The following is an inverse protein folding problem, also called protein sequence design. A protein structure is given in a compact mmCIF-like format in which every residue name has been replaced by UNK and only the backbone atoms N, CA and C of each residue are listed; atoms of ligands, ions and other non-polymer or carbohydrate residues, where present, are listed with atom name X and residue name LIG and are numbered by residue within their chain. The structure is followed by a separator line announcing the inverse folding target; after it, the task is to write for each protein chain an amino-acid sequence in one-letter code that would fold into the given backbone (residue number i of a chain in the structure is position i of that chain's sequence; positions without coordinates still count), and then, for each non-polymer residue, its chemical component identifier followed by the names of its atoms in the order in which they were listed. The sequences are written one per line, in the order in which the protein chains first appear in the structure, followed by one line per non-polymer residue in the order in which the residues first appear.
data_IF_719805568672
#
_entry.id   IF_719805568672
#
_cell.length_a   1.000
_cell.length_b   1.000
_cell.length_c   1.000
_cell.angle_alpha   90.00
_cell.angle_beta   90.00
_cell.angle_gamma   90.00
#
_symmetry.space_group_name_H-M   'P 1'
#
loop_
_entity.id
_entity.type
_entity.pdbx_description
1 polymer ?
#
# COMPACT_ATOMS: atom_id res chain seq x y z
N UNK A 1 10.70 32.46 1.57
CA UNK A 1 11.44 31.21 0.70
C UNK A 1 11.81 30.40 1.91
N UNK A 2 10.99 29.00 2.46
CA UNK A 2 11.04 28.55 3.55
C UNK A 2 12.05 26.91 2.96
N UNK A 3 12.98 26.64 3.66
CA UNK A 3 13.94 25.81 3.60
C UNK A 3 13.50 24.35 4.52
N UNK A 4 12.75 23.35 4.26
CA UNK A 4 12.47 22.22 4.84
C UNK A 4 14.31 21.44 5.52
N UNK A 5 14.60 21.38 6.18
CA UNK A 5 15.35 21.29 6.80
C UNK A 5 15.29 19.52 7.33
N UNK A 6 14.08 18.86 7.34
CA UNK A 6 13.83 17.60 7.73
C UNK A 6 14.66 16.63 6.70
N UNK A 7 15.47 16.01 7.42
CA UNK A 7 16.47 14.79 6.64
C UNK A 7 15.24 13.66 6.47
N UNK A 8 15.59 12.92 5.37
CA UNK A 8 15.08 11.47 5.08
C UNK A 8 15.09 10.45 6.19
N UNK A 9 16.21 10.78 7.08
CA UNK A 9 16.33 10.12 8.36
C UNK A 9 15.20 10.20 9.31
N UNK A 10 14.34 11.16 9.67
CA UNK A 10 13.24 10.96 10.39
C UNK A 10 12.53 10.11 10.22
N UNK A 11 11.94 10.21 8.72
CA UNK A 11 10.84 9.17 8.45
C UNK A 11 11.24 7.81 8.70
N UNK A 12 12.69 7.29 8.29
CA UNK A 12 13.25 6.12 8.89
C UNK A 12 12.98 5.57 10.36
N UNK A 13 13.34 6.63 11.21
CA UNK A 13 13.33 6.26 12.42
C UNK A 13 11.78 6.07 13.07
N UNK A 14 10.75 6.61 12.20
CA UNK A 14 9.70 6.19 12.47
C UNK A 14 9.15 5.02 12.04
N UNK A 15 9.64 4.34 11.40
CA UNK A 15 9.89 3.15 10.49
C UNK A 15 10.49 1.74 11.58
N UNK A 16 11.20 1.98 12.59
CA UNK A 16 11.74 1.15 13.50
C UNK A 16 10.91 0.87 14.58
N UNK A 17 9.80 1.18 14.25
CA UNK A 17 8.49 0.40 14.99
C UNK A 17 7.75 -0.35 14.34
N UNK A 18 8.15 -0.84 13.52
CA UNK A 18 8.21 -1.72 12.30
C UNK A 18 9.21 -2.67 11.97
N UNK A 19 9.53 -3.07 12.91
CA UNK A 19 11.10 -4.08 13.35
C UNK A 19 10.88 -5.23 11.89
N UNK A 20 11.61 -5.48 10.94
CA UNK A 20 11.47 -6.02 9.77
C UNK A 20 13.05 -7.03 10.72
N UNK A 21 12.97 -8.05 10.85
CA UNK A 21 14.06 -9.20 10.99
C UNK A 21 14.88 -9.15 9.62
N UNK A 22 15.60 -8.29 9.76
CA UNK A 22 16.86 -8.62 8.41
C UNK A 22 17.52 -9.62 8.72
N UNK A 23 17.01 -11.11 8.00
CA UNK A 23 17.98 -12.12 8.05
C UNK A 23 18.69 -12.41 6.85
N UNK A 24 20.01 -12.11 7.26
CA UNK A 24 20.85 -12.04 6.63
C UNK A 24 21.55 -13.72 5.63
N UNK A 25 21.44 -13.73 4.01
CA UNK A 25 21.70 -14.88 4.02
C UNK A 25 21.80 -14.41 2.12
N UNK A 26 23.02 -14.26 1.78
CA UNK A 26 23.56 -15.00 0.87
C UNK A 26 23.52 -15.23 -0.44
N UNK A 27 24.39 -14.73 -1.42
CA UNK A 27 24.60 -14.60 -2.67
C UNK A 27 23.50 -14.13 -3.41
N UNK A 28 23.79 -13.10 -4.67
CA UNK A 28 22.80 -12.63 -5.59
C UNK A 28 22.85 -13.54 -7.05
N UNK A 29 22.00 -14.05 -7.16
CA UNK A 29 21.71 -15.25 -7.98
C UNK A 29 20.11 -14.99 -8.46
N UNK A 30 20.09 -14.35 -9.73
CA UNK A 30 19.02 -14.10 -10.20
C UNK A 30 17.99 -15.64 -10.20
N UNK A 31 17.36 -15.52 -9.19
CA UNK A 31 15.72 -16.13 -8.46
C UNK A 31 14.52 -16.11 -9.26
N UNK A 32 14.41 -17.07 -10.69
CA UNK A 32 13.66 -16.80 -11.56
C UNK A 32 12.48 -17.22 -10.40
N UNK A 33 11.39 -15.90 -11.57
CA UNK A 33 10.09 -15.87 -10.97
C UNK A 33 9.41 -17.55 -10.35
N UNK A 34 8.72 -17.62 -9.50
CA UNK A 34 8.30 -19.01 -9.15
C UNK A 34 7.00 -19.26 -10.29
N UNK A 35 6.98 -20.54 -10.58
CA UNK A 35 5.45 -20.81 -11.71
C UNK A 35 3.95 -20.71 -10.68
N UNK A 36 3.67 -19.83 -11.38
CA UNK A 36 1.95 -19.36 -11.18
C UNK A 36 1.07 -20.25 -10.78
N UNK A 37 1.73 -21.70 -10.98
CA UNK A 37 0.64 -22.87 -10.35
C UNK A 37 1.62 -23.83 -9.29
N UNK A 38 2.42 -22.89 -9.17
CA UNK A 38 3.11 -23.62 -7.14
C UNK A 38 2.34 -23.06 -6.35
N UNK A 39 2.31 -23.67 -5.28
CA UNK A 39 1.57 -23.56 -4.08
C UNK A 39 2.39 -22.46 -3.25
N UNK A 40 1.86 -22.12 -2.71
CA UNK A 40 2.51 -20.64 -1.74
C UNK A 40 3.19 -21.49 -0.90
N UNK A 41 4.64 -21.30 -0.10
CA UNK A 41 5.21 -21.96 0.82
C UNK A 41 4.14 -21.53 2.45
N UNK A 42 4.88 -22.00 3.34
CA UNK A 42 4.11 -21.53 4.83
C UNK A 42 4.81 -20.18 4.91
N UNK A 43 5.97 -19.87 4.73
CA UNK A 43 6.21 -18.65 4.82
C UNK A 43 5.92 -17.45 3.88
N UNK A 44 5.36 -17.50 2.76
CA UNK A 44 4.60 -16.82 1.91
C UNK A 44 3.12 -16.97 2.25
N UNK A 45 2.83 -17.55 3.02
CA UNK A 45 1.30 -17.73 3.81
C UNK A 45 1.39 -16.98 4.81
N UNK A 46 2.30 -16.58 5.78
CA UNK A 46 2.56 -16.12 7.06
C UNK A 46 2.63 -14.32 7.08
N UNK A 47 3.93 -14.58 5.77
CA UNK A 47 3.84 -12.90 5.18
C UNK A 47 2.68 -12.30 4.66
N UNK A 48 2.17 -12.91 3.95
CA UNK A 48 0.76 -12.53 2.99
C UNK A 48 -0.54 -12.35 4.21
N UNK A 49 -0.66 -12.56 5.34
CA UNK A 49 -1.42 -12.30 6.44
C UNK A 49 -2.17 -10.96 6.60
N UNK A 50 -3.25 -10.69 6.68
CA UNK A 50 -3.66 -9.58 7.03
C UNK A 50 -3.12 -8.60 7.94
N UNK A 51 -2.68 -7.54 7.81
CA UNK A 51 -1.69 -6.43 8.65
C UNK A 51 -2.67 -5.46 8.88
N UNK A 52 -2.09 -5.02 10.21
CA UNK A 52 -3.25 -3.62 11.12
C UNK A 52 -1.82 -2.61 10.71
N UNK A 53 -1.94 -1.49 10.87
CA UNK A 53 -1.41 -0.48 10.51
C UNK A 53 -1.96 0.68 11.42
N UNK A 54 -1.37 1.31 12.40
CA UNK A 54 -1.72 2.21 13.48
C UNK A 54 -1.15 3.44 12.66
N UNK A 55 -1.89 4.29 12.04
CA UNK A 55 -2.00 5.85 11.54
C UNK A 55 -1.46 7.02 12.23
N UNK A 56 -2.56 6.80 13.66
CA UNK A 56 -2.31 7.40 14.78
C UNK A 56 -3.70 6.85 16.27
N UNK A 57 -3.72 7.08 16.85
CA UNK A 57 -4.38 7.10 18.28
C UNK A 57 -5.60 6.52 18.13
N UNK A 58 -6.35 7.64 16.64
CA UNK A 58 -7.22 7.20 16.51
C UNK A 58 -7.75 6.47 14.91
N UNK A 59 -7.06 5.81 14.39
CA UNK A 59 -6.73 5.48 12.54
C UNK A 59 -6.24 3.76 12.81
N UNK A 60 -6.37 3.21 12.50
CA UNK A 60 -6.14 2.30 12.02
C UNK A 60 -6.54 1.47 10.16
N UNK A 61 -5.40 1.16 9.31
CA UNK A 61 -5.99 0.57 8.68
C UNK A 61 -5.41 -1.27 8.27
N UNK A 62 -6.49 -2.12 7.95
CA UNK A 62 -6.16 -3.43 7.63
C UNK A 62 -5.88 -3.58 6.33
N UNK A 63 -5.05 -3.85 6.29
CA UNK A 63 -4.77 -4.40 4.69
C UNK A 63 -4.47 -5.87 4.69
N UNK A 64 -5.02 -6.64 3.76
CA UNK A 64 -5.32 -7.61 3.40
C UNK A 64 -4.39 -8.05 1.74
N UNK A 65 -3.74 -9.13 1.46
CA UNK A 65 -2.86 -9.72 0.50
C UNK A 65 -3.72 -10.58 -0.29
N UNK A 66 -3.37 -10.70 -1.90
CA UNK A 66 -3.82 -11.88 -2.29
C UNK A 66 -2.81 -13.24 -1.97
N UNK A 67 -3.83 -13.69 -1.49
CA UNK A 67 -3.45 -15.24 -0.47
C UNK A 67 -3.30 -16.56 -1.34
N UNK A 68 -4.46 -16.17 -2.72
CA UNK A 68 -4.49 -17.72 -3.19
C UNK A 68 -3.68 -17.96 -4.62
N UNK A 69 -3.00 -16.94 -5.10
CA UNK A 69 -1.85 -16.67 -6.54
C UNK A 69 -0.49 -16.27 -6.23
N UNK A 70 0.72 -17.42 -6.82
CA UNK A 70 1.86 -16.72 -6.23
C UNK A 70 2.37 -15.75 -7.60
N UNK A 71 3.07 -14.64 -6.87
CA UNK A 71 3.56 -13.84 -8.18
C UNK A 71 4.62 -14.22 -8.50
N UNK A 72 4.17 -14.49 -9.84
CA UNK A 72 4.84 -15.38 -11.24
C UNK A 72 5.63 -14.25 -12.13
N UNK A 73 5.21 -12.97 -12.36
CA UNK A 73 5.09 -11.88 -13.49
C UNK A 73 5.31 -10.34 -12.65
N UNK A 74 5.65 -9.81 -13.63
CA UNK A 74 5.76 -7.94 -13.55
C UNK A 74 4.00 -8.03 -13.04
N UNK A 75 3.26 -8.70 -13.89
CA UNK A 75 1.77 -7.89 -13.94
C UNK A 75 1.20 -8.65 -12.50
N UNK A 76 1.96 -9.16 -11.71
CA UNK A 76 1.49 -9.90 -10.06
C UNK A 76 2.10 -9.18 -9.37
N UNK A 77 2.69 -8.24 -9.38
CA UNK A 77 3.27 -7.15 -8.18
C UNK A 77 2.49 -6.47 -7.49
N UNK A 78 1.54 -6.45 -7.60
CA UNK A 78 0.50 -5.75 -6.65
C UNK A 78 -0.44 -6.79 -5.72
N UNK A 79 -0.10 -8.25 -5.96
CA UNK A 79 -0.26 -9.06 -4.99
C UNK A 79 -0.14 -8.57 -3.00
N UNK A 80 1.20 -8.12 -3.39
CA UNK A 80 1.54 -7.91 -1.83
C UNK A 80 1.82 -6.60 -1.92
N UNK A 81 2.07 -6.05 -0.32
CA UNK A 81 2.21 -4.94 0.36
C UNK A 81 3.79 -4.62 0.07
N UNK A 82 4.02 -3.37 -0.74
CA UNK A 82 5.21 -2.96 -0.71
C UNK A 82 5.74 -2.15 0.39
N UNK A 83 7.08 -2.32 0.67
CA UNK A 83 7.61 -0.40 1.81
C UNK A 83 7.23 0.23 1.42
N UNK A 84 7.60 1.04 0.08
CA UNK A 84 7.34 1.98 -0.66
C UNK A 84 5.80 2.54 -0.59
N UNK A 85 5.26 1.98 -0.60
CA UNK A 85 3.47 2.67 -0.19
C UNK A 85 3.63 2.83 0.92
N UNK A 86 3.99 2.77 2.19
CA UNK A 86 4.39 2.91 3.67
C UNK A 86 5.12 3.99 3.80
N UNK A 87 5.89 3.88 2.88
CA UNK A 87 7.16 5.26 3.13
C UNK A 87 6.23 6.76 2.74
N UNK A 88 5.56 6.53 1.03
CA UNK A 88 4.89 7.52 0.71
C UNK A 88 3.52 7.91 1.56
N UNK A 89 2.53 7.29 1.98
CA UNK A 89 1.79 6.90 3.12
C UNK A 89 2.28 8.06 3.94
N UNK A 90 3.23 7.84 4.69
CA UNK A 90 3.86 8.41 6.23
C UNK A 90 4.67 9.76 5.27
N UNK A 91 4.97 9.97 4.66
CA UNK A 91 5.48 11.48 3.74
C UNK A 91 3.85 11.94 3.73
N UNK A 92 3.08 11.48 3.23
CA UNK A 92 1.64 12.27 2.97
C UNK A 92 0.87 12.42 4.13
N UNK A 93 1.23 11.97 5.04
CA UNK A 93 0.49 12.06 6.28
C UNK A 93 1.47 13.22 6.87
N UNK A 94 2.21 14.06 6.66
CA UNK A 94 3.20 14.63 7.00
C UNK A 94 2.92 16.30 6.37
N UNK A 95 2.22 15.97 5.12
CA UNK A 95 2.53 16.79 4.60
C UNK A 95 1.16 17.18 3.70
N UNK A 96 -0.03 16.60 4.06
CA UNK A 96 -1.53 16.46 3.13
C UNK A 96 -1.91 17.37 3.18
N UNK A 97 -1.42 19.00 4.33
CA UNK A 97 -2.31 20.09 4.12
C UNK A 97 -1.57 20.84 3.02
N UNK A 98 -0.59 20.76 2.68
CA UNK A 98 0.72 21.43 1.72
C UNK A 98 0.15 20.62 0.67
N UNK A 99 0.37 19.13 0.20
CA UNK A 99 -0.22 18.96 -0.22
C UNK A 99 -1.23 18.92 -1.59
N UNK A 100 -2.55 19.08 -0.73
CA UNK A 100 -3.91 18.84 -0.97
C UNK A 100 -4.74 20.21 -0.64
N UNK A 101 -5.36 20.65 -1.72
CA UNK A 101 -6.15 21.73 -0.81
C UNK A 101 -7.73 21.09 -1.00
N UNK A 102 -8.49 21.24 0.19
CA UNK A 102 -9.60 21.26 0.62
C UNK A 102 -10.73 20.62 -1.34
N UNK A 103 -11.48 19.51 -0.72
CA UNK A 103 -12.18 18.70 -1.82
C UNK A 103 -11.21 18.32 -3.33
N UNK A 104 -10.23 18.64 -3.35
CA UNK A 104 -9.32 18.19 -4.31
C UNK A 104 -9.61 16.39 -4.68
N UNK A 105 -9.67 16.31 -6.01
CA UNK A 105 -9.45 14.80 -6.29
C UNK A 105 -8.56 14.16 -6.46
N UNK A 106 -8.17 13.37 -6.51
CA UNK A 106 -7.02 12.36 -6.14
C UNK A 106 -7.06 11.22 -7.12
N UNK A 107 -5.95 10.64 -7.80
CA UNK A 107 -5.66 9.63 -8.36
C UNK A 107 -4.84 8.78 -8.33
N UNK A 108 -4.46 7.54 -7.68
CA UNK A 108 -3.49 6.67 -7.15
C UNK A 108 -3.23 5.75 -8.24
N UNK A 109 -2.17 5.71 -9.17
CA UNK A 109 -1.77 4.37 -10.25
C UNK A 109 -1.40 3.43 -9.46
N UNK A 110 -1.33 2.56 -9.92
CA UNK A 110 -0.67 1.11 -9.03
C UNK A 110 -0.35 0.96 -7.81
N UNK A 111 -1.83 0.88 -7.28
CA UNK A 111 -2.25 0.79 -6.05
C UNK A 111 -2.23 0.06 -5.16
N UNK A 112 -1.75 -1.19 -5.64
CA UNK A 112 -1.87 -2.77 -5.76
C UNK A 112 -2.66 -2.88 -4.41
N UNK A 113 -2.42 -2.86 -2.82
CA UNK A 113 -2.78 -3.13 -1.81
C UNK A 113 -3.62 -1.87 -1.29
N UNK A 114 -3.51 -0.86 -1.72
CA UNK A 114 -4.15 0.53 -1.64
C UNK A 114 -3.66 0.92 -0.65
N UNK A 115 -2.52 0.94 0.42
CA UNK A 115 -2.20 1.37 1.63
C UNK A 115 -1.99 3.18 1.65
N UNK A 116 -1.85 3.87 0.30
CA UNK A 116 -1.31 5.13 0.20
C UNK A 116 -2.70 5.94 0.25
N UNK A 117 -3.25 5.27 -0.98
CA UNK A 117 -4.84 6.31 -1.09
C UNK A 117 -5.82 5.86 -0.31
N UNK A 118 -6.09 4.60 0.30
CA UNK A 118 -6.91 4.67 1.44
C UNK A 118 -6.39 5.42 2.55
N UNK A 119 -5.07 4.97 2.84
CA UNK A 119 -4.25 5.88 3.91
C UNK A 119 -5.10 7.34 4.00
N UNK A 120 -4.91 7.86 2.59
CA UNK A 120 -5.16 9.80 2.39
C UNK A 120 -6.46 9.76 2.71
N UNK A 121 -7.69 8.89 2.12
CA UNK A 121 -8.78 8.90 2.24
C UNK A 121 -9.28 9.01 3.67
N UNK A 122 -8.67 8.19 3.94
CA UNK A 122 -9.26 8.16 6.04
C UNK A 122 -8.79 9.12 6.76
N UNK A 123 -7.46 9.17 6.52
CA UNK A 123 -6.93 11.03 7.07
C UNK A 123 -7.59 12.07 6.84
N UNK A 124 -7.78 12.02 5.83
CA UNK A 124 -8.50 13.52 4.82
C UNK A 124 -9.75 12.90 4.14
N UNK A 125 -10.88 13.23 4.90
CA UNK A 125 -12.14 12.59 4.68
C UNK A 125 -12.92 13.88 3.44
N UNK A 126 -12.10 14.80 3.61
CA UNK A 126 -12.43 16.03 2.64
C UNK A 126 -11.83 16.00 1.06
N UNK A 127 -11.43 14.63 0.84
CA UNK A 127 -10.44 14.63 -0.23
C UNK A 127 -11.36 13.60 -1.19
N UNK A 128 -12.06 12.92 -2.03
CA UNK A 128 -12.44 12.25 -3.37
C UNK A 128 -11.33 11.28 -3.79
N UNK A 129 -10.71 10.05 -3.34
CA UNK A 129 -9.53 9.40 -3.50
C UNK A 129 -10.51 8.40 -4.98
N UNK A 130 -9.61 8.12 -6.05
CA UNK A 130 -9.99 6.92 -6.79
C UNK A 130 -8.38 6.02 -6.76
N UNK A 131 -8.56 4.78 -6.32
CA UNK A 131 -7.09 3.85 -6.25
C UNK A 131 -7.73 2.85 -7.55
N UNK A 132 -6.39 3.10 -8.01
CA UNK A 132 -6.63 2.04 -9.45
C UNK A 132 -5.71 1.00 -9.63
N UNK A 133 -5.52 0.19 -10.56
CA UNK A 133 -4.77 -0.47 -10.84
C UNK A 133 -5.09 -1.76 -12.11
N UNK A 134 -3.76 -2.40 -12.77
CA UNK A 134 -4.43 -2.91 -13.80
C UNK A 134 -4.54 -4.49 -13.73
N UNK A 135 -4.40 -5.05 -12.79
CA UNK A 135 -4.87 -6.32 -12.60
C UNK A 135 -6.15 -6.79 -11.75
N UNK A 136 -6.92 -7.59 -12.77
CA UNK A 136 -8.24 -7.61 -11.91
C UNK A 136 -8.23 -8.31 -10.81
N UNK A 137 -7.25 -9.27 -10.26
CA UNK A 137 -7.26 -9.53 -9.00
C UNK A 137 -6.73 -8.79 -7.87
N UNK A 138 -6.00 -7.59 -8.61
CA UNK A 138 -5.64 -6.38 -7.64
C UNK A 138 -6.52 -5.90 -7.29
N UNK A 139 -7.78 -5.55 -7.93
CA UNK A 139 -8.44 -4.78 -7.88
C UNK A 139 -9.54 -5.17 -6.98
N UNK A 140 -9.92 -6.83 -6.90
CA UNK A 140 -11.14 -7.83 -6.64
C UNK A 140 -10.12 -7.14 -4.76
N UNK A 141 -8.82 -7.54 -4.88
CA UNK A 141 -8.57 -7.88 -3.62
C UNK A 141 -8.61 -6.16 -3.09
N UNK A 142 -8.54 -4.88 -3.22
CA UNK A 142 -8.61 -3.70 -3.05
C UNK A 142 -9.85 -3.30 -3.23
N UNK A 143 -10.72 -3.70 -3.49
CA UNK A 143 -12.47 -3.29 -3.13
C UNK A 143 -12.44 -4.28 -1.86
N UNK A 144 -11.84 -5.25 -1.76
CA UNK A 144 -12.20 -6.00 -0.21
C UNK A 144 -11.52 -4.90 1.34
N UNK A 145 -10.10 -4.24 0.27
CA UNK A 145 -9.47 -3.59 1.53
C UNK A 145 -10.41 -2.04 1.70
N UNK A 146 -10.67 -1.85 0.80
CA UNK A 146 -11.89 -0.80 1.41
C UNK A 146 -13.06 -0.97 2.05
N UNK A 147 -13.66 -2.25 1.72
CA UNK A 147 -14.88 -2.84 2.20
C UNK A 147 -14.23 -2.86 4.21
N UNK A 148 -13.34 -3.35 4.44
CA UNK A 148 -12.47 -3.93 5.77
C UNK A 148 -12.79 -2.44 6.50
N UNK A 149 -12.20 -1.36 5.47
CA UNK A 149 -11.89 -0.29 6.37
C UNK A 149 -12.82 0.77 6.41
N UNK A 150 -13.90 0.49 6.21
CA UNK A 150 -15.07 1.37 5.76
C UNK A 150 -15.12 2.80 4.95
N UNK A 151 -14.07 2.60 3.96
CA UNK A 151 -14.00 3.38 3.04
C UNK A 151 -14.58 3.53 1.44
N UNK A 152 -15.96 2.61 1.43
CA UNK A 152 -16.20 2.87 0.03
C UNK A 152 -17.20 3.86 0.11
N UNK A 153 -17.77 5.22 0.74
CA UNK A 153 -17.88 5.82 0.37
C UNK A 153 -17.12 7.21 -0.02
N UNK A 154 -15.67 7.25 0.43
CA UNK A 154 -14.71 8.11 0.11
C UNK A 154 -13.40 7.92 -0.85
N UNK A 155 -13.78 6.60 -1.14
CA UNK A 155 -12.32 5.92 -2.05
C UNK A 155 -13.28 4.91 -2.59
N UNK A 156 -12.69 5.22 -4.19
CA UNK A 156 -13.60 3.87 -5.08
C UNK A 156 -11.97 3.29 -5.61
N UNK A 157 -12.66 1.86 -6.21
CA UNK A 157 -11.59 1.30 -7.13
C UNK A 157 -11.64 1.81 -8.56
N UNK A 158 -11.02 2.00 -9.39
CA UNK A 158 -10.61 2.14 -10.96
C UNK A 158 -10.26 1.35 -11.61
N UNK A 159 -11.20 0.69 -12.57
CA UNK A 159 -9.97 -0.86 -13.46
C UNK A 159 -9.36 0.59 -14.38
N UNK A 160 -9.88 1.31 -14.85
CA UNK A 160 -9.10 2.02 -16.01
C UNK A 160 -9.39 3.87 -15.94
N UNK A 161 -8.41 4.52 -15.88
CA UNK A 161 -8.01 5.90 -16.30
C UNK A 161 -8.62 6.05 -17.45
N UNK A 162 -9.58 6.80 -18.05
CA UNK A 162 -10.14 7.66 -18.97
C UNK A 162 -10.24 8.55 -18.80
N UNK A 163 -8.68 9.39 -19.73
CA UNK A 163 -8.87 11.12 -19.56
C UNK A 163 -9.57 11.67 -20.60
#
# INVERSE_FOLDING_TARGET
MYTYSGSIKNALNDISDYTYTLISSSQSHSIPFPSPKSLLTEEEKLNRRPRIYKINKHHNIIISQVENVRQSSQEDVGYVMWPSALILFSYITHNHTQLFTPNSHVIELGAGCGMTGMGLSKVRGDLKVKVTDYNEVVLGNLGRNLRINLLEEGCETMHQVRF
#
